data_IF_696065493999
#
_entry.id   IF_696065493999
#
_cell.length_a   1.000
_cell.length_b   1.000
_cell.length_c   1.000
_cell.angle_alpha   90.00
_cell.angle_beta   90.00
_cell.angle_gamma   90.00
#
_symmetry.space_group_name_H-M   'P 1'
#
loop_
_entity.id
_entity.type
_entity.pdbx_description
1 polymer ?
#
# COMPACT_ATOMS: atom_id res chain seq x y z
N UNK A 1 1.67 19.15 2.53
CA UNK A 1 1.37 18.19 3.38
C UNK A 1 2.06 16.68 3.58
N UNK A 2 2.49 16.23 4.92
CA UNK A 2 2.99 14.71 4.87
C UNK A 2 2.34 14.09 4.35
N UNK A 3 2.54 13.40 3.48
CA UNK A 3 1.82 11.89 3.01
C UNK A 3 2.02 10.75 4.24
N UNK A 4 0.69 10.32 4.18
CA UNK A 4 0.64 9.62 5.39
C UNK A 4 0.93 7.83 4.81
N UNK A 5 1.37 7.15 5.61
CA UNK A 5 1.47 5.77 4.71
C UNK A 5 -0.34 5.42 4.72
N UNK A 6 -0.37 4.89 3.50
CA UNK A 6 -2.34 4.25 2.91
C UNK A 6 -2.02 2.73 4.04
N UNK A 7 -1.41 2.15 4.90
CA UNK A 7 -1.20 0.98 5.56
C UNK A 7 -1.75 1.63 6.99
N UNK A 8 -1.77 3.09 7.45
CA UNK A 8 -1.95 3.50 8.26
C UNK A 8 -4.18 3.27 8.68
N UNK A 9 -4.47 3.46 7.49
CA UNK A 9 -5.88 3.30 7.26
C UNK A 9 -6.29 2.05 7.27
N UNK A 10 -7.50 1.70 8.27
CA UNK A 10 -8.50 0.85 8.26
C UNK A 10 -8.90 0.71 7.21
N UNK A 11 -9.63 -0.86 6.56
CA UNK A 11 -10.38 -0.48 5.38
C UNK A 11 -11.36 0.31 5.80
N UNK A 12 -12.46 0.83 6.66
CA UNK A 12 -13.37 1.64 6.81
C UNK A 12 -12.86 3.34 6.72
N UNK A 13 -11.94 3.46 6.52
CA UNK A 13 -10.73 4.74 6.60
C UNK A 13 -10.92 5.29 5.28
N UNK A 14 -10.29 4.01 4.52
CA UNK A 14 -9.96 3.54 3.25
C UNK A 14 -11.18 3.52 2.51
N UNK A 15 -12.44 3.46 2.86
CA UNK A 15 -14.26 3.60 2.22
C UNK A 15 -14.41 5.11 2.30
N UNK A 16 -14.02 5.52 3.65
CA UNK A 16 -14.30 7.34 3.29
C UNK A 16 -13.55 8.15 2.57
N UNK A 17 -12.15 7.67 2.76
CA UNK A 17 -11.71 8.53 1.92
C UNK A 17 -11.81 8.32 0.14
N UNK A 18 -11.83 7.14 -0.07
CA UNK A 18 -12.20 6.80 -1.58
C UNK A 18 -13.46 7.28 -1.81
N UNK A 19 -14.25 7.10 -0.98
CA UNK A 19 -16.07 7.56 -1.12
C UNK A 19 -15.92 9.46 -1.23
N UNK A 20 -14.64 9.90 -0.48
CA UNK A 20 -14.88 11.61 -0.79
C UNK A 20 -14.48 11.87 -1.93
N UNK A 21 -13.57 11.32 -3.00
CA UNK A 21 -12.67 11.44 -4.04
C UNK A 21 -13.85 11.16 -5.19
N UNK A 22 -15.33 10.42 -4.85
CA UNK A 22 -16.36 10.42 -5.99
C UNK A 22 -16.27 9.03 -6.34
N UNK A 23 -15.54 8.01 -5.76
CA UNK A 23 -14.94 6.85 -6.14
C UNK A 23 -16.04 5.82 -5.72
N UNK A 24 -16.11 4.62 -6.01
CA UNK A 24 -17.33 3.28 -5.86
C UNK A 24 -16.31 2.62 -4.83
N UNK A 25 -16.86 1.99 -4.04
CA UNK A 25 -16.59 0.90 -3.15
C UNK A 25 -15.61 -0.12 -3.75
N UNK A 26 -16.23 -0.41 -4.85
CA UNK A 26 -15.43 -1.39 -5.78
C UNK A 26 -14.37 -1.12 -6.20
N UNK A 27 -13.62 0.00 -5.98
CA UNK A 27 -12.15 0.99 -6.43
C UNK A 27 -11.51 0.70 -4.59
N UNK A 28 -11.82 0.82 -3.55
CA UNK A 28 -11.16 -0.01 -2.21
C UNK A 28 -11.45 -1.63 -2.73
N UNK A 29 -11.76 -2.17 -2.85
CA UNK A 29 -11.90 -3.72 -2.72
C UNK A 29 -10.48 -3.82 -4.10
N UNK A 30 -9.99 -3.33 -4.80
CA UNK A 30 -9.50 -3.59 -5.51
C UNK A 30 -7.88 -2.94 -5.02
N UNK A 31 -7.91 -1.54 -4.19
CA UNK A 31 -7.19 -1.07 -3.36
C UNK A 31 -6.45 -1.95 -2.59
N UNK A 32 -6.99 -2.58 -1.77
CA UNK A 32 -7.43 -3.26 -0.64
C UNK A 32 -6.86 -4.80 -0.98
N UNK A 33 -6.98 -5.00 -2.35
CA UNK A 33 -6.80 -6.22 -2.65
C UNK A 33 -4.95 -6.56 -2.59
N UNK A 34 -5.36 -4.99 -3.63
CA UNK A 34 -3.79 -4.74 -4.21
C UNK A 34 -2.67 -4.62 -3.53
N UNK A 35 -3.01 -4.35 -2.26
CA UNK A 35 -2.13 -3.75 -0.83
C UNK A 35 -2.27 -4.86 -0.23
N UNK A 36 -2.88 -6.29 -0.02
CA UNK A 36 -2.42 -6.98 0.94
C UNK A 36 -2.91 -8.57 0.86
N UNK A 37 -3.87 -8.93 -0.82
CA UNK A 37 -3.43 -10.17 -0.97
C UNK A 37 -2.05 -10.55 -2.47
N UNK A 38 -1.76 -8.96 -3.26
CA UNK A 38 -1.24 -8.86 -4.40
C UNK A 38 0.33 -8.70 -3.79
N UNK A 39 0.66 -7.80 -2.52
CA UNK A 39 1.73 -7.12 -2.08
C UNK A 39 2.37 -6.10 -2.92
N UNK A 40 1.35 -5.22 -3.99
CA UNK A 40 1.54 -3.97 -4.75
C UNK A 40 2.84 -3.49 -3.91
N UNK A 41 3.69 -2.86 -4.81
CA UNK A 41 4.56 -1.95 -4.01
C UNK A 41 4.81 -0.55 -4.71
N UNK A 42 3.79 -0.44 -5.67
CA UNK A 42 3.78 0.87 -6.47
C UNK A 42 2.39 1.13 -6.79
N UNK A 43 2.19 2.53 -6.78
CA UNK A 43 1.04 2.75 -7.08
C UNK A 43 0.47 2.16 -8.62
N UNK A 44 1.77 2.13 -9.47
CA UNK A 44 1.74 1.76 -10.94
C UNK A 44 0.86 0.19 -10.85
N UNK A 45 1.66 -0.75 -9.95
CA UNK A 45 0.57 -2.08 -9.95
C UNK A 45 -0.41 -2.25 -10.35
N UNK A 46 -0.99 -1.28 -9.47
CA UNK A 46 -2.73 -1.10 -9.64
C UNK A 46 -3.00 -0.70 -11.09
N UNK A 47 -2.82 -1.47 -12.20
CA UNK A 47 -3.06 -1.40 -13.33
C UNK A 47 -4.73 -1.13 -14.19
N UNK A 48 -5.16 -2.19 -13.12
CA UNK A 48 -6.73 -1.92 -12.87
C UNK A 48 -7.77 -0.52 -12.74
N UNK A 49 -6.71 0.48 -12.35
CA UNK A 49 -7.32 1.75 -11.98
C UNK A 49 -7.16 2.86 -12.58
N UNK A 50 -8.06 3.80 -12.89
CA UNK A 50 -7.86 4.99 -14.06
C UNK A 50 -7.13 5.40 -13.55
N UNK A 51 -6.10 6.28 -14.54
CA UNK A 51 -4.92 6.88 -14.29
C UNK A 51 -5.06 8.06 -13.07
N UNK A 52 -6.05 9.00 -13.74
CA UNK A 52 -6.10 10.14 -12.60
C UNK A 52 -6.79 9.42 -11.06
N UNK A 53 -7.25 8.09 -10.58
CA UNK A 53 -6.97 7.80 -9.69
C UNK A 53 -5.49 7.49 -9.06
N UNK A 54 -4.95 6.62 -9.82
CA UNK A 54 -3.40 6.29 -9.52
C UNK A 54 -2.56 8.17 -9.23
N UNK A 55 -2.66 8.53 -10.19
CA UNK A 55 -2.43 10.10 -9.51
C UNK A 55 -2.88 10.70 -8.13
N UNK A 56 -3.70 10.72 -7.93
CA UNK A 56 -4.80 11.22 -6.44
C UNK A 56 -3.98 10.10 -5.54
N UNK A 57 -3.72 8.81 -5.64
CA UNK A 57 -3.24 7.79 -4.47
C UNK A 57 -1.62 8.30 -4.72
N UNK A 58 -1.13 8.88 -5.23
CA UNK A 58 0.69 8.63 -5.26
C UNK A 58 0.38 9.87 -4.36
N UNK A 59 -0.27 11.31 -4.86
CA UNK A 59 -0.02 12.07 -3.74
C UNK A 59 -1.00 12.31 -2.53
N UNK A 60 -1.12 11.50 -2.43
CA UNK A 60 -2.20 11.23 -1.04
C UNK A 60 -1.52 10.12 0.09
N UNK A 61 -0.86 9.69 -0.72
CA UNK A 61 -0.28 8.26 0.55
C UNK A 61 1.12 7.88 -0.12
N UNK A 62 1.39 7.24 0.85
CA UNK A 62 3.00 6.64 0.57
C UNK A 62 2.32 4.78 0.31
N UNK A 63 3.25 4.39 -0.35
CA UNK A 63 2.73 2.45 0.39
C UNK A 63 4.35 1.98 0.79
N UNK A 64 4.87 2.44 0.83
CA UNK A 64 5.93 1.73 1.59
C UNK A 64 6.09 2.81 2.74
N UNK A 65 6.74 2.27 3.96
CA UNK A 65 7.02 2.74 4.57
C UNK A 65 8.51 2.12 5.66
N UNK A 66 9.01 1.07 5.14
CA UNK A 66 9.76 0.53 5.27
C UNK A 66 10.70 -0.19 4.26
N UNK A 67 12.14 0.55 4.55
CA UNK A 67 13.13 0.03 3.62
C UNK A 67 14.36 -0.82 4.38
N UNK A 68 13.91 -2.31 3.67
CA UNK A 68 15.17 -3.45 4.48
C UNK A 68 16.27 -2.99 3.91
N UNK A 69 16.87 -2.73 5.21
CA UNK A 69 18.62 -2.69 4.99
C UNK A 69 19.59 -3.79 5.11
N UNK A 70 19.44 -5.03 5.94
CA UNK A 70 19.46 -5.87 5.81
C UNK A 70 18.98 -7.03 6.52
N UNK A 71 19.34 -8.78 5.49
CA UNK A 71 18.39 -9.46 5.46
C UNK A 71 19.62 -10.45 6.36
N UNK A 72 19.43 -11.36 7.66
CA UNK A 72 19.82 -12.77 7.93
C UNK A 72 19.05 -13.73 7.67
N UNK A 73 19.82 -14.85 7.47
CA UNK A 73 18.83 -16.37 7.28
C UNK A 73 19.34 -17.55 8.30
N UNK A 74 18.74 -18.39 8.77
CA UNK A 74 19.02 -19.81 9.36
C UNK A 74 19.81 -20.50 8.54
N UNK A 75 20.68 -21.49 9.40
CA UNK A 75 21.34 -22.44 8.19
C UNK A 75 20.22 -23.39 7.57
N UNK A 76 19.23 -23.24 8.30
CA UNK A 76 18.34 -24.52 7.58
C UNK A 76 17.13 -23.39 7.04
N UNK A 77 17.48 -22.20 7.12
CA UNK A 77 16.33 -21.36 6.44
C UNK A 77 15.00 -21.29 6.59
N UNK A 78 14.39 -21.42 7.74
CA UNK A 78 13.26 -22.04 8.49
C UNK A 78 13.52 -20.56 9.24
N UNK A 79 14.25 -19.70 9.43
CA UNK A 79 14.24 -18.06 10.06
C UNK A 79 14.64 -17.49 9.33
N UNK A 80 13.86 -16.21 9.15
CA UNK A 80 14.76 -14.90 8.69
C UNK A 80 14.13 -13.81 9.55
N UNK A 81 15.54 -13.25 9.52
CA UNK A 81 15.52 -11.87 10.46
C UNK A 81 15.74 -10.57 9.34
N UNK A 82 14.92 -10.09 9.15
CA UNK A 82 14.92 -8.69 8.39
C UNK A 82 15.27 -7.52 9.33
N UNK A 83 16.62 -6.60 9.04
CA UNK A 83 16.24 -5.23 9.83
C UNK A 83 15.88 -3.97 8.65
N UNK A 84 15.26 -3.08 9.41
CA UNK A 84 14.45 -2.45 8.52
C UNK A 84 14.95 -0.41 8.72
N UNK A 85 14.67 0.39 8.21
CA UNK A 85 15.39 1.60 8.27
C UNK A 85 13.56 2.30 8.14
N UNK A 86 13.25 3.19 9.21
CA UNK A 86 11.96 3.79 8.98
C UNK A 86 12.29 4.90 8.63
#
# INVERSE_FOLDING_TARGET
>A
MEKTLIYNLTYQELCEVIASWEQSKFRVDQIWKGLYQQFYKSVDDFSTLPAQLRDRIQDSFLLSGLTPVNKIQSEDTQTEKTLFRL
#
